data_IF_521963054382
#
_entry.id   IF_521963054382
#
_cell.length_a   1.000
_cell.length_b   1.000
_cell.length_c   1.000
_cell.angle_alpha   90.00
_cell.angle_beta   90.00
_cell.angle_gamma   90.00
#
_symmetry.space_group_name_H-M   'P 1'
#
loop_
_entity.id
_entity.type
_entity.pdbx_description
1 polymer ?
#
# COMPACT_ATOMS: atom_id res chain seq x y z
N UNK A 1 -15.35 -66.30 1.62
CA UNK A 1 -14.31 -66.07 2.31
C UNK A 1 -15.11 -65.59 3.51
N UNK A 2 -14.86 -65.63 4.73
CA UNK A 2 -15.57 -65.83 5.93
C UNK A 2 -15.03 -64.07 6.45
N UNK A 3 -15.96 -63.86 7.44
CA UNK A 3 -16.22 -62.25 8.19
C UNK A 3 -14.83 -61.81 8.98
N UNK A 4 -14.20 -60.98 9.05
CA UNK A 4 -13.29 -60.82 10.06
C UNK A 4 -13.79 -59.64 11.71
N UNK A 5 -14.07 -59.71 12.68
CA UNK A 5 -14.59 -59.42 13.85
C UNK A 5 -14.76 -57.81 13.58
N UNK A 6 -15.46 -57.07 14.38
CA UNK A 6 -15.80 -56.31 14.96
C UNK A 6 -14.97 -55.49 16.68
N UNK A 7 -13.73 -55.29 16.22
CA UNK A 7 -13.41 -54.95 17.79
C UNK A 7 -13.71 -53.31 18.17
N UNK A 8 -14.68 -53.42 19.01
CA UNK A 8 -14.21 -52.51 20.26
C UNK A 8 -14.26 -50.94 20.27
N UNK A 9 -15.48 -50.33 20.24
CA UNK A 9 -15.54 -48.96 20.81
C UNK A 9 -15.14 -48.74 22.35
N UNK A 10 -13.96 -48.30 22.36
CA UNK A 10 -13.60 -47.82 23.79
C UNK A 10 -13.29 -46.43 23.94
N UNK A 11 -14.44 -45.23 24.86
CA UNK A 11 -13.69 -44.47 25.60
C UNK A 11 -13.64 -42.86 24.25
N UNK A 12 -14.07 -41.99 24.58
CA UNK A 12 -13.57 -41.05 24.63
C UNK A 12 -15.00 -39.85 23.42
N UNK A 13 -15.86 -39.85 24.54
CA UNK A 13 -16.77 -38.92 24.14
C UNK A 13 -16.08 -37.03 24.25
N UNK A 14 -15.64 -37.27 22.67
CA UNK A 14 -14.92 -36.04 21.99
C UNK A 14 -15.84 -35.30 21.70
N UNK A 15 -16.67 -34.14 22.57
CA UNK A 15 -17.47 -32.72 21.95
C UNK A 15 -17.21 -32.24 21.25
N UNK A 16 -18.02 -32.85 19.83
CA UNK A 16 -17.67 -32.06 18.43
C UNK A 16 -17.93 -30.40 18.78
N UNK A 17 -16.55 -29.84 18.99
CA UNK A 17 -16.39 -28.59 18.60
C UNK A 17 -16.85 -28.18 16.66
N UNK A 18 -18.00 -27.80 17.27
CA UNK A 18 -18.11 -27.35 15.56
C UNK A 18 -16.88 -26.76 15.04
N UNK A 19 -16.24 -26.89 13.99
CA UNK A 19 -15.08 -26.75 13.35
C UNK A 19 -16.02 -24.92 13.19
N UNK A 20 -14.41 -23.61 13.38
CA UNK A 20 -14.47 -22.22 13.70
C UNK A 20 -15.37 -22.02 12.22
N UNK A 21 -16.06 -21.22 11.90
CA UNK A 21 -16.35 -20.44 11.13
C UNK A 21 -15.56 -19.99 9.90
N UNK A 22 -15.84 -21.02 8.47
CA UNK A 22 -14.99 -20.61 7.80
C UNK A 22 -15.35 -18.83 7.54
N UNK A 23 -13.46 -18.57 8.15
CA UNK A 23 -13.70 -17.14 7.75
C UNK A 23 -13.59 -16.97 6.95
N UNK A 24 -14.57 -15.30 6.40
CA UNK A 24 -14.73 -14.77 5.01
C UNK A 24 -14.28 -15.16 4.06
N UNK A 25 -14.45 -15.69 3.47
CA UNK A 25 -13.09 -15.68 1.79
C UNK A 25 -12.93 -14.37 1.34
N UNK A 26 -11.97 -14.02 1.66
CA UNK A 26 -11.64 -12.55 0.81
C UNK A 26 -12.12 -12.58 -0.49
N UNK A 27 -13.16 -11.32 -0.76
CA UNK A 27 -13.97 -11.21 -1.48
C UNK A 27 -12.84 -11.43 -3.41
N UNK A 28 -13.83 -11.75 -3.99
CA UNK A 28 -13.27 -12.19 -4.86
C UNK A 28 -13.09 -10.93 -5.68
N UNK A 29 -11.49 -10.67 -6.05
CA UNK A 29 -10.66 -9.22 -6.02
C UNK A 29 -11.20 -8.98 -8.33
N UNK A 30 -11.78 -7.80 -8.35
CA UNK A 30 -12.43 -7.53 -9.88
C UNK A 30 -11.77 -6.46 -10.28
N UNK A 31 -10.85 -6.46 -11.47
CA UNK A 31 -10.52 -5.32 -12.59
C UNK A 31 -9.22 -5.26 -12.03
N UNK A 32 -9.03 -3.84 -11.08
CA UNK A 32 -8.10 -3.19 -11.09
C UNK A 32 -7.51 -3.65 -9.60
N UNK A 33 -7.82 -4.02 -8.90
CA UNK A 33 -7.62 -4.98 -7.75
C UNK A 33 -6.58 -5.95 -7.92
N UNK A 34 -7.14 -6.61 -8.97
CA UNK A 34 -6.38 -8.03 -9.52
C UNK A 34 -5.04 -7.86 -9.54
N UNK A 35 -4.99 -6.56 -10.69
CA UNK A 35 -4.32 -6.09 -11.22
C UNK A 35 -2.81 -5.38 -10.40
N UNK A 36 -3.23 -4.62 -9.50
CA UNK A 36 -2.68 -4.66 -7.97
C UNK A 36 -2.17 -5.46 -7.08
N UNK A 37 -2.65 -6.49 -7.06
CA UNK A 37 -2.38 -7.54 -6.17
C UNK A 37 -1.30 -8.11 -7.09
N UNK A 38 -1.33 -8.59 -8.30
CA UNK A 38 -0.38 -9.43 -9.28
C UNK A 38 1.02 -8.68 -8.83
N UNK A 39 0.76 -7.03 -9.95
CA UNK A 39 1.59 -6.09 -9.36
C UNK A 39 2.76 -6.18 -8.48
N UNK A 40 1.91 -6.15 -7.48
CA UNK A 40 2.72 -5.97 -6.10
C UNK A 40 3.51 -7.59 -5.59
N UNK A 41 2.92 -8.92 -6.25
CA UNK A 41 2.92 -9.84 -6.00
C UNK A 41 4.55 -10.79 -6.57
N UNK A 42 4.76 -9.90 -7.80
CA UNK A 42 5.36 -10.36 -8.93
C UNK A 42 6.62 -10.80 -8.53
N UNK A 43 7.29 -10.88 -7.26
CA UNK A 43 7.90 -11.49 -6.25
C UNK A 43 8.54 -13.04 -6.77
N UNK A 44 6.85 -13.61 -6.67
CA UNK A 44 6.46 -14.76 -6.05
C UNK A 44 6.03 -15.33 -7.53
N UNK A 45 5.59 -14.68 -8.41
CA UNK A 45 5.59 -15.23 -9.62
C UNK A 45 5.93 -14.25 -10.62
N UNK A 46 6.98 -14.22 -11.81
CA UNK A 46 7.43 -13.22 -12.77
C UNK A 46 6.66 -13.69 -13.60
N UNK A 47 6.28 -12.45 -14.12
CA UNK A 47 5.14 -12.25 -15.20
C UNK A 47 6.13 -12.37 -16.86
N UNK A 48 5.11 -12.55 -17.40
CA UNK A 48 5.96 -12.91 -19.38
C UNK A 48 5.88 -11.25 -19.93
N UNK A 49 7.54 -11.06 -20.53
CA UNK A 49 7.16 -9.83 -20.62
C UNK A 49 6.02 -8.97 -21.17
N UNK A 50 4.92 -9.54 -22.57
CA UNK A 50 3.76 -8.76 -22.31
C UNK A 50 2.87 -8.59 -21.28
N UNK A 51 2.66 -9.59 -20.37
CA UNK A 51 2.21 -9.20 -19.00
C UNK A 51 2.72 -8.06 -18.43
N UNK A 52 4.11 -8.03 -18.38
CA UNK A 52 4.80 -6.99 -18.02
C UNK A 52 3.86 -5.78 -18.19
N UNK A 53 4.31 -5.57 -19.62
CA UNK A 53 3.62 -4.67 -20.27
C UNK A 53 2.39 -4.12 -20.33
N UNK A 54 1.63 -5.24 -19.88
CA UNK A 54 0.11 -4.69 -20.12
C UNK A 54 -0.68 -4.24 -18.34
N UNK A 55 0.51 -4.89 -17.74
CA UNK A 55 -0.07 -4.74 -16.08
C UNK A 55 0.80 -3.23 -16.01
N UNK A 56 1.60 -2.68 -16.67
CA UNK A 56 2.68 -1.51 -16.50
C UNK A 56 1.50 -0.87 -17.22
N UNK A 57 1.08 -0.90 -18.09
CA UNK A 57 -0.30 0.05 -19.38
C UNK A 57 -1.61 0.58 -18.21
N UNK A 58 -2.27 -0.64 -17.36
CA UNK A 58 -3.04 -0.41 -17.22
C UNK A 58 -2.82 -0.06 -15.24
N UNK A 59 -1.64 -0.12 -15.23
CA UNK A 59 -1.69 0.56 -13.83
C UNK A 59 -0.87 2.18 -13.79
N UNK A 60 -0.23 2.59 -15.26
CA UNK A 60 -0.16 3.94 -15.68
C UNK A 60 -1.44 4.76 -15.57
N UNK A 61 -2.49 3.50 -15.99
CA UNK A 61 -3.82 4.54 -17.09
C UNK A 61 -4.58 4.91 -15.38
N UNK A 62 -4.62 3.74 -14.81
CA UNK A 62 -5.43 4.11 -13.56
C UNK A 62 -5.09 5.10 -12.26
N UNK A 63 -3.25 5.16 -12.11
CA UNK A 63 -3.24 6.02 -11.34
C UNK A 63 -2.86 7.52 -11.72
N UNK A 64 -2.98 7.95 -13.21
CA UNK A 64 -3.30 9.30 -14.10
C UNK A 64 -4.47 9.51 -14.09
N UNK A 65 -5.83 8.71 -13.91
CA UNK A 65 -7.35 8.79 -13.77
C UNK A 65 -7.41 8.98 -12.02
N UNK A 66 -7.25 8.12 -11.19
CA UNK A 66 -7.49 8.26 -9.71
C UNK A 66 -6.74 9.33 -9.29
N UNK A 67 -5.48 9.80 -9.62
CA UNK A 67 -4.67 10.66 -8.66
C UNK A 67 -5.73 12.05 -9.07
N UNK A 68 -6.38 12.43 -10.36
CA UNK A 68 -7.02 13.26 -10.59
C UNK A 68 -8.43 13.57 -10.05
N UNK A 69 -9.01 12.41 -9.49
CA UNK A 69 -9.91 12.36 -9.01
C UNK A 69 -10.35 12.48 -7.42
N UNK A 70 -8.89 11.99 -6.62
CA UNK A 70 -8.68 12.27 -5.50
C UNK A 70 -8.62 13.85 -5.64
N UNK A 71 -7.84 14.37 -6.29
CA UNK A 71 -7.14 15.99 -6.40
C UNK A 71 -8.62 16.45 -6.28
N UNK A 72 -9.54 16.29 -6.97
CA UNK A 72 -10.73 17.17 -7.42
C UNK A 72 -11.61 16.64 -6.44
N UNK A 73 -11.85 15.65 -5.38
CA UNK A 73 -12.71 15.46 -4.36
C UNK A 73 -12.09 16.34 -3.10
N UNK A 74 -10.54 16.26 -2.55
CA UNK A 74 -10.26 16.83 -1.51
C UNK A 74 -10.11 18.40 -2.14
N UNK A 75 -10.63 19.06 -3.70
CA UNK A 75 -10.22 20.28 -3.89
C UNK A 75 -10.82 21.77 -2.80
N UNK A 76 -11.62 21.56 -2.63
CA UNK A 76 -13.20 21.90 -1.59
C UNK A 76 -12.46 22.12 -0.37
N UNK A 77 -11.77 21.37 0.08
CA UNK A 77 -11.42 21.79 1.51
C UNK A 77 -10.45 22.31 2.12
N UNK A 78 -10.18 23.03 3.27
CA UNK A 78 -9.02 24.37 3.60
C UNK A 78 -7.68 23.77 3.57
N UNK A 79 -6.80 24.84 3.04
CA UNK A 79 -5.48 24.54 3.35
C UNK A 79 -4.92 24.44 4.24
N UNK A 80 -4.80 23.15 4.85
CA UNK A 80 -4.50 22.61 6.38
C UNK A 80 -5.31 21.43 7.00
N UNK A 81 -6.40 20.91 6.07
CA UNK A 81 -6.83 20.29 6.25
C UNK A 81 -6.31 19.07 6.25
N UNK A 82 -6.59 18.15 7.49
CA UNK A 82 -5.45 16.49 7.69
C UNK A 82 -5.84 16.00 5.95
N UNK A 83 -7.11 15.77 6.10
CA UNK A 83 -7.35 14.62 4.92
C UNK A 83 -7.01 15.32 3.36
N UNK A 84 -7.19 16.66 3.31
CA UNK A 84 -6.39 17.13 2.66
C UNK A 84 -5.12 17.07 1.93
N UNK A 85 -4.63 16.68 3.37
CA UNK A 85 -2.85 17.13 2.92
C UNK A 85 -2.45 15.58 2.58
N UNK A 86 -3.04 14.48 3.07
CA UNK A 86 -3.24 13.19 3.40
C UNK A 86 -2.88 12.86 1.72
N UNK A 87 -4.10 13.04 1.34
CA UNK A 87 -4.81 12.85 -0.42
C UNK A 87 -3.44 13.14 -0.80
N UNK A 88 -3.28 14.64 -0.92
CA UNK A 88 -2.28 15.26 -1.89
C UNK A 88 -0.92 14.35 -1.94
N UNK A 89 -0.62 14.17 -0.25
CA UNK A 89 0.72 13.59 -0.31
C UNK A 89 0.33 11.85 -1.52
N UNK A 90 -0.38 11.86 -1.18
CA UNK A 90 -0.98 10.15 -1.67
C UNK A 90 -0.33 10.81 -3.21
N UNK A 91 -1.17 11.40 -3.74
CA UNK A 91 -1.15 12.15 -5.09
C UNK A 91 0.25 12.56 -5.95
N UNK A 92 0.89 13.29 -5.04
CA UNK A 92 2.50 13.18 -5.22
C UNK A 92 3.16 12.23 -5.57
N UNK A 93 2.69 11.36 -4.51
CA UNK A 93 3.59 10.01 -4.44
C UNK A 93 3.67 9.07 -5.75
N UNK A 94 1.95 8.88 -5.77
CA UNK A 94 1.76 8.17 -7.13
C UNK A 94 2.24 8.93 -8.27
N UNK A 95 2.14 9.79 -8.52
CA UNK A 95 2.80 10.81 -9.62
C UNK A 95 3.88 10.23 -9.68
N UNK A 96 5.23 10.80 -8.79
CA UNK A 96 6.05 10.36 -8.63
C UNK A 96 6.74 9.17 -9.05
N UNK A 97 5.67 7.78 -8.66
CA UNK A 97 5.92 6.88 -9.36
C UNK A 97 6.11 6.46 -11.28
N UNK A 98 4.79 7.47 -11.69
CA UNK A 98 4.79 7.59 -13.31
C UNK A 98 5.91 7.97 -13.53
N UNK A 99 6.85 8.87 -13.11
CA UNK A 99 8.36 9.21 -13.18
C UNK A 99 9.48 8.05 -13.57
N UNK A 100 8.90 7.13 -13.07
CA UNK A 100 10.28 6.19 -13.16
C UNK A 100 10.25 5.41 -14.34
N UNK A 101 10.92 5.34 -15.05
CA UNK A 101 11.25 4.72 -16.36
C UNK A 101 11.98 3.13 -15.97
N UNK A 102 11.30 2.23 -17.24
CA UNK A 102 11.53 0.74 -17.22
C UNK A 102 13.49 1.04 -17.91
N UNK A 103 14.22 0.82 -17.02
CA UNK A 103 14.85 0.32 -17.59
C UNK A 103 15.54 -0.77 -18.63
N UNK A 104 16.53 -0.60 -19.10
CA UNK A 104 15.97 -1.89 -20.41
C UNK A 104 15.99 -3.26 -20.12
N UNK A 105 16.11 -3.34 -19.01
CA UNK A 105 16.00 -5.00 -18.37
C UNK A 105 14.99 -5.28 -17.64
N UNK A 106 14.64 -6.84 -17.96
CA UNK A 106 13.61 -7.45 -17.31
C UNK A 106 13.00 -7.12 -15.65
N UNK A 107 14.39 -7.11 -15.38
CA UNK A 107 14.44 -7.32 -14.15
C UNK A 107 13.76 -5.40 -13.71
N UNK A 108 14.30 -4.52 -14.47
CA UNK A 108 13.93 -3.20 -14.05
C UNK A 108 12.65 -2.94 -14.42
N UNK A 109 12.44 -3.51 -15.94
CA UNK A 109 10.41 -3.64 -15.97
C UNK A 109 9.66 -3.92 -14.68
N UNK A 110 9.96 -5.43 -13.84
CA UNK A 110 9.72 -6.03 -12.77
C UNK A 110 9.27 -4.75 -11.90
N UNK A 111 10.39 -3.74 -11.50
CA UNK A 111 10.44 -3.46 -10.68
C UNK A 111 10.06 -2.24 -10.54
N UNK A 112 9.57 -1.94 -11.33
CA UNK A 112 8.76 -0.52 -12.34
C UNK A 112 7.37 -0.82 -12.09
N UNK A 113 6.96 -2.08 -12.54
CA UNK A 113 5.64 -2.98 -12.30
C UNK A 113 5.58 -2.39 -11.09
N UNK A 114 5.78 -3.13 -9.62
CA UNK A 114 5.87 -3.01 -8.29
C UNK A 114 5.52 -1.85 -7.72
N UNK A 115 6.63 -1.04 -8.20
CA UNK A 115 6.59 0.68 -7.69
C UNK A 115 5.07 1.53 -8.35
N UNK A 116 4.87 1.02 -9.40
CA UNK A 116 3.23 1.63 -9.87
C UNK A 116 2.16 0.53 -9.04
N UNK A 117 2.20 -0.84 -9.09
CA UNK A 117 1.15 -1.53 -8.02
C UNK A 117 0.59 -0.60 -6.68
N UNK A 118 2.08 -0.42 -6.29
CA UNK A 118 1.92 0.38 -4.69
C UNK A 118 1.08 1.60 -4.90
N UNK A 119 1.77 2.49 -5.97
CA UNK A 119 1.41 4.07 -6.07
C UNK A 119 -0.17 3.94 -6.30
N UNK A 120 -0.63 2.81 -7.33
CA UNK A 120 -2.08 2.20 -7.71
C UNK A 120 -3.04 2.07 -6.42
N UNK A 121 -2.23 0.84 -5.33
CA UNK A 121 -3.05 0.56 -4.08
C UNK A 121 -3.15 1.65 -3.09
N UNK A 122 -2.04 2.57 -3.19
CA UNK A 122 -2.15 3.39 -2.16
C UNK A 122 -3.46 4.39 -2.35
N UNK A 123 -3.38 4.77 -3.36
CA UNK A 123 -4.81 5.74 -4.44
C UNK A 123 -5.85 4.80 -3.98
N UNK A 124 -6.24 3.65 -4.17
CA UNK A 124 -7.29 3.27 -4.26
C UNK A 124 -7.69 2.79 -2.56
N UNK A 125 -6.91 2.68 -1.86
CA UNK A 125 -7.00 3.00 -0.34
C UNK A 125 -7.65 4.53 -0.01
N UNK A 126 -7.24 5.36 -0.85
CA UNK A 126 -7.07 6.65 -0.14
C UNK A 126 -8.86 7.28 -1.02
N UNK A 127 -8.86 6.76 -2.28
CA UNK A 127 -10.13 7.03 -2.77
C UNK A 127 -11.82 5.96 -2.24
N UNK A 128 -10.76 5.10 -1.23
CA UNK A 128 -11.96 4.18 -0.74
C UNK A 128 -12.17 4.76 0.97
N UNK A 129 -11.27 5.56 1.59
CA UNK A 129 -10.95 6.26 2.68
C UNK A 129 -12.25 7.56 2.41
N UNK A 130 -12.04 8.16 1.39
CA UNK A 130 -12.49 9.73 1.02
C UNK A 130 -14.22 8.85 0.57
N UNK A 131 -14.56 7.82 0.62
CA UNK A 131 -15.86 8.07 -0.18
C UNK A 131 -16.56 7.23 1.35
N UNK A 132 -15.85 6.45 2.32
CA UNK A 132 -16.49 6.46 3.65
C UNK A 132 -16.56 7.72 4.56
N UNK A 133 -15.26 8.51 3.94
CA UNK A 133 -15.65 9.67 5.15
C UNK A 133 -16.98 11.14 4.83
N UNK A 134 -17.07 10.60 3.14
CA UNK A 134 -18.67 11.28 2.65
C UNK A 134 -19.76 10.58 2.49
N UNK A 135 -19.93 9.38 2.87
CA UNK A 135 -21.06 8.46 3.14
C UNK A 135 -21.24 9.09 4.73
N UNK A 136 -20.74 8.93 5.91
CA UNK A 136 -20.87 8.96 7.16
C UNK A 136 -20.96 10.45 7.04
N UNK A 137 -21.19 12.01 6.74
CA UNK A 137 -21.72 13.04 7.15
C UNK A 137 -20.56 13.53 8.48
N UNK A 138 -19.13 12.85 9.27
CA UNK A 138 -18.46 13.37 9.88
C UNK A 138 -17.36 13.09 9.76
N UNK A 139 -16.45 14.45 9.83
CA UNK A 139 -15.03 13.88 10.04
C UNK A 139 -14.27 13.29 10.85
N UNK A 140 -14.49 11.70 10.46
CA UNK A 140 -14.08 11.14 11.20
C UNK A 140 -12.36 11.22 10.98
N UNK A 141 -11.48 11.72 11.87
CA UNK A 141 -10.24 11.38 11.63
C UNK A 141 -9.56 10.25 11.04
N UNK A 142 -8.79 10.05 9.92
CA UNK A 142 -8.16 9.14 9.54
C UNK A 142 -7.49 8.14 10.49
N UNK A 143 -7.95 6.81 10.69
CA UNK A 143 -7.71 6.01 12.16
C UNK A 143 -5.94 5.91 11.41
N UNK A 144 -4.93 5.84 11.40
CA UNK A 144 -4.02 5.64 10.75
C UNK A 144 -3.69 4.23 10.29
N UNK A 145 -4.35 3.66 9.51
CA UNK A 145 -4.09 2.21 9.24
C UNK A 145 -2.69 1.48 9.70
N UNK A 146 -2.40 0.96 10.94
CA UNK A 146 -0.75 0.45 10.54
C UNK A 146 -0.78 -0.48 9.36
N UNK A 147 0.42 -1.08 8.76
CA UNK A 147 0.50 -1.84 7.83
C UNK A 147 0.23 -1.26 6.23
N UNK A 148 -0.18 -0.33 5.73
CA UNK A 148 -0.36 0.39 4.19
C UNK A 148 1.03 0.73 3.77
N UNK A 149 1.71 0.83 4.93
CA UNK A 149 3.28 1.23 4.06
C UNK A 149 4.12 0.62 3.46
N UNK A 150 3.58 -0.30 2.00
CA UNK A 150 4.10 -0.65 1.36
C UNK A 150 5.65 0.27 0.46
N UNK A 151 6.38 -0.34 -0.15
CA UNK A 151 7.45 0.93 -0.52
C UNK A 151 7.48 2.20 -0.45
N UNK A 152 6.93 3.24 0.14
CA UNK A 152 6.18 4.38 0.17
C UNK A 152 7.09 5.73 -0.53
N UNK A 153 7.46 5.99 -1.39
CA UNK A 153 8.07 7.50 -1.60
C UNK A 153 7.63 8.16 -0.65
N UNK A 154 8.60 8.60 0.20
CA UNK A 154 8.42 9.37 1.20
C UNK A 154 8.85 10.90 0.07
N UNK A 155 7.39 11.33 0.10
CA UNK A 155 6.92 12.56 -0.23
C UNK A 155 7.43 13.69 0.94
N UNK A 156 8.61 14.70 1.33
CA UNK A 156 8.56 15.96 1.79
C UNK A 156 7.44 16.48 1.64
N UNK A 157 7.14 17.32 2.71
CA UNK A 157 6.62 18.47 2.33
C UNK A 157 7.21 19.58 1.50
N UNK A 158 6.66 20.60 1.04
CA UNK A 158 8.04 21.70 -0.11
C UNK A 158 8.49 22.02 0.95
N UNK A 159 7.68 22.75 2.58
CA UNK A 159 8.27 23.40 3.32
C UNK A 159 9.21 22.32 4.70
N UNK A 160 9.58 21.46 4.35
CA UNK A 160 10.25 20.74 5.26
C UNK A 160 11.68 20.82 5.63
N UNK A 161 12.15 21.75 6.38
CA UNK A 161 13.32 21.95 6.51
C UNK A 161 14.11 21.46 7.61
N UNK A 162 13.69 19.97 8.32
CA UNK A 162 14.68 19.40 9.23
C UNK A 162 15.26 18.90 8.36
N UNK A 163 16.62 18.65 8.81
CA UNK A 163 17.95 18.48 8.32
C UNK A 163 17.46 16.75 8.65
N UNK A 164 17.06 15.90 9.61
CA UNK A 164 17.22 15.16 9.85
C UNK A 164 16.13 14.06 8.95
N UNK A 165 14.95 14.97 8.87
CA UNK A 165 13.85 14.41 7.82
C UNK A 165 14.73 14.46 6.08
N UNK A 166 15.56 15.48 5.89
CA UNK A 166 16.06 15.46 4.44
C UNK A 166 17.11 14.22 4.46
N UNK A 167 17.96 14.27 5.31
CA UNK A 167 18.82 13.02 5.48
C UNK A 167 18.11 11.63 5.39
N UNK A 168 17.22 11.09 6.43
CA UNK A 168 16.36 10.05 5.86
C UNK A 168 15.79 9.52 4.49
N UNK A 169 15.20 10.79 4.05
CA UNK A 169 14.75 10.81 2.96
C UNK A 169 15.96 10.40 1.80
N UNK A 170 16.97 10.74 1.48
CA UNK A 170 17.96 10.60 1.04
C UNK A 170 18.69 9.54 1.05
N UNK A 171 18.68 8.86 2.58
CA UNK A 171 19.51 7.97 2.98
C UNK A 171 18.22 6.31 2.41
N UNK A 172 16.68 6.55 2.11
CA UNK A 172 15.99 6.12 1.90
C UNK A 172 15.78 5.85 -0.04
N UNK A 173 16.36 7.58 -0.41
CA UNK A 173 16.49 7.25 -2.00
C UNK A 173 17.72 6.21 -2.35
N UNK A 174 19.16 6.27 -1.66
CA UNK A 174 20.20 5.28 -1.84
C UNK A 174 19.63 4.18 -1.52
N UNK A 175 19.14 3.97 -0.69
CA UNK A 175 18.71 2.00 -0.09
C UNK A 175 17.71 1.81 -1.56
N UNK A 176 17.07 2.92 -1.98
CA UNK A 176 15.97 2.20 -3.00
C UNK A 176 17.12 1.82 -4.19
N UNK A 177 17.91 2.98 -4.66
CA UNK A 177 18.85 3.27 -5.54
C UNK A 177 19.67 1.90 -5.53
N UNK A 178 19.78 1.42 -4.78
CA UNK A 178 20.69 -0.16 -4.10
C UNK A 178 19.66 -1.18 -4.45
N UNK A 179 18.41 -1.28 -4.43
CA UNK A 179 17.39 -2.16 -4.42
C UNK A 179 17.70 -3.24 -2.90
N UNK A 180 18.53 -2.12 -1.94
CA UNK A 180 17.99 -2.46 0.11
C UNK A 180 16.93 -2.16 0.33
N UNK A 181 15.50 -2.90 -0.10
CA UNK A 181 14.45 -2.53 0.25
C UNK A 181 14.52 -2.95 2.00
N UNK A 182 15.15 -3.33 3.11
CA UNK A 182 15.09 -3.67 4.48
C UNK A 182 15.40 -2.74 5.10
N UNK A 183 16.96 -2.26 4.26
CA UNK A 183 17.41 -0.93 4.49
C UNK A 183 16.46 0.63 4.25
N UNK A 184 15.51 0.43 3.05
CA UNK A 184 14.67 1.70 2.82
C UNK A 184 13.42 1.61 4.12
N UNK A 185 12.87 0.56 4.09
CA UNK A 185 12.02 0.03 5.52
C UNK A 185 12.22 0.82 6.80
N UNK A 186 13.31 0.09 7.08
CA UNK A 186 14.06 0.42 8.55
C UNK A 186 14.11 2.50 8.56
N UNK A 187 14.59 2.86 7.68
CA UNK A 187 14.80 4.65 7.55
C UNK A 187 13.33 4.99 7.18
N UNK A 188 12.39 4.16 6.98
CA UNK A 188 10.86 4.68 6.63
C UNK A 188 10.46 4.58 8.09
N UNK A 189 11.00 3.87 9.09
CA UNK A 189 10.64 3.92 10.65
C UNK A 189 11.12 4.67 11.33
N UNK A 190 12.46 4.81 11.31
CA UNK A 190 13.21 5.63 11.49
C UNK A 190 12.66 7.09 11.48
N UNK A 191 11.90 7.56 10.10
CA UNK A 191 11.71 8.81 9.67
C UNK A 191 10.01 8.93 10.60
N UNK A 192 9.33 7.66 10.33
CA UNK A 192 7.56 8.45 11.17
C UNK A 192 8.03 8.18 12.76
N UNK A 193 9.27 7.45 13.05
CA UNK A 193 9.19 7.98 14.37
C UNK A 193 9.79 9.22 14.72
N UNK A 194 10.78 9.90 14.15
CA UNK A 194 11.45 11.10 14.17
C UNK A 194 10.18 12.27 14.31
N UNK A 195 9.21 11.76 13.08
CA UNK A 195 8.11 12.84 12.74
C UNK A 195 7.30 13.04 14.03
N UNK A 196 7.13 11.65 14.69
CA UNK A 196 6.25 11.77 15.75
C UNK A 196 6.50 12.24 17.29
N UNK A 197 7.54 12.17 17.25
CA UNK A 197 8.74 12.73 18.46
C UNK A 197 9.08 14.04 18.47
N UNK A 198 9.42 14.82 17.56
CA UNK A 198 10.46 16.08 17.08
C UNK A 198 9.80 17.30 16.52
N UNK A 199 8.38 16.58 15.52
CA UNK A 199 7.36 17.79 15.16
C UNK A 199 6.41 17.68 15.84
N UNK A 200 5.77 16.73 16.44
CA UNK A 200 4.78 16.63 17.28
C UNK A 200 4.76 17.88 18.39
N UNK A 201 6.19 17.75 19.05
CA UNK A 201 6.42 18.53 19.99
C UNK A 201 6.70 20.41 18.91
N UNK A 202 6.54 21.01 18.09
CA UNK A 202 6.77 21.25 17.48
C UNK A 202 5.38 22.22 17.07
N UNK A 203 4.32 21.63 16.62
CA UNK A 203 3.19 21.72 16.79
C UNK A 203 2.31 22.17 17.83
N UNK A 204 2.52 21.72 19.11
CA UNK A 204 2.10 22.13 20.31
C UNK A 204 2.27 23.31 21.36
N UNK A 205 3.14 24.60 20.39
CA UNK A 205 3.63 25.43 21.29
C UNK A 205 3.46 27.10 20.01
#
# INVERSE_FOLDING_TARGET
>A
MPPYPLTGNAGGGLTRVPPPRPRPRPRPRTGIEEVIHEAVTVERCLPTPARADALSEQLLAYIRATATAVEAAVSGRPAGDPVREDALTVVGEARARLGLTAGDGYVSAVIRIRSLGRGAEALLEQQQLLQLTTVQGQAQAPVPLPHSAGPGVIVLAPAEICTTCLDLVEKRHDSQARNDWTAAHETNARLEAHRRTDHARQAGN
#
